data_IF_083587826110
#
_entry.id   IF_083587826110
#
_cell.length_a   1.000
_cell.length_b   1.000
_cell.length_c   1.000
_cell.angle_alpha   90.00
_cell.angle_beta   90.00
_cell.angle_gamma   90.00
#
_symmetry.space_group_name_H-M   'P 1'
#
loop_
_entity.id
_entity.type
_entity.pdbx_description
1 polymer ?
#
# COMPACT_ATOMS: atom_id res chain seq x y z
N UNK A 1 39.46 14.71 -30.97
CA UNK A 1 39.86 14.83 -29.77
C UNK A 1 38.76 15.31 -28.78
N UNK A 2 38.26 16.70 -29.31
CA UNK A 2 36.99 17.36 -28.41
C UNK A 2 35.80 16.01 -28.34
N UNK A 3 35.38 14.92 -29.51
CA UNK A 3 34.76 14.16 -28.56
C UNK A 3 34.41 13.55 -27.91
N UNK A 4 35.70 13.28 -27.63
CA UNK A 4 36.18 11.95 -26.22
C UNK A 4 36.16 12.56 -24.93
N UNK A 5 36.75 14.01 -24.88
CA UNK A 5 36.30 14.84 -23.65
C UNK A 5 35.02 15.22 -23.49
N UNK A 6 34.39 15.37 -23.90
CA UNK A 6 32.66 15.24 -23.74
C UNK A 6 32.34 14.34 -23.32
N UNK A 7 32.42 12.86 -23.98
CA UNK A 7 32.26 11.72 -23.17
C UNK A 7 32.96 11.43 -21.92
N UNK A 8 33.91 12.27 -21.50
CA UNK A 8 34.38 11.91 -20.40
C UNK A 8 33.69 12.77 -19.45
N UNK A 9 33.31 13.99 -19.80
CA UNK A 9 32.62 14.65 -19.24
C UNK A 9 31.10 14.50 -18.43
N UNK A 10 30.22 13.69 -19.75
CA UNK A 10 29.16 13.14 -19.49
C UNK A 10 29.16 11.69 -18.92
N UNK A 11 30.11 10.88 -18.58
CA UNK A 11 30.62 9.67 -17.71
C UNK A 11 30.62 10.26 -16.21
N UNK A 12 30.84 11.24 -16.13
CA UNK A 12 31.31 11.32 -14.43
C UNK A 12 30.46 12.32 -13.66
N UNK A 13 29.12 12.36 -14.43
CA UNK A 13 27.20 12.41 -14.06
C UNK A 13 26.73 11.36 -13.37
N UNK A 14 27.55 10.28 -13.67
CA UNK A 14 26.88 8.98 -13.44
C UNK A 14 26.94 7.63 -12.39
N UNK A 15 28.08 8.18 -11.59
CA UNK A 15 28.80 7.49 -10.52
C UNK A 15 27.99 7.62 -9.29
N UNK A 16 26.74 6.65 -9.20
CA UNK A 16 26.20 6.30 -7.68
C UNK A 16 26.36 6.08 -7.02
N UNK A 17 27.90 6.62 -5.86
CA UNK A 17 28.74 6.09 -5.43
C UNK A 17 27.69 5.58 -3.89
N UNK A 18 27.88 4.40 -3.26
CA UNK A 18 27.51 3.77 -2.53
C UNK A 18 27.92 3.80 -1.32
N UNK A 19 27.62 5.26 -0.73
CA UNK A 19 28.52 5.60 0.54
C UNK A 19 27.86 5.59 1.71
N UNK A 20 28.19 5.79 2.56
CA UNK A 20 26.91 5.26 4.01
C UNK A 20 26.00 6.02 4.06
N UNK A 21 25.66 7.11 3.69
CA UNK A 21 25.20 8.60 3.17
C UNK A 21 23.94 7.51 2.13
N UNK A 22 24.71 7.05 1.03
CA UNK A 22 23.66 6.09 0.22
C UNK A 22 22.48 5.14 0.56
N UNK A 23 23.24 3.94 2.17
CA UNK A 23 23.21 3.45 2.67
C UNK A 23 21.95 3.91 3.18
N UNK A 24 22.35 4.56 4.32
CA UNK A 24 21.09 5.71 5.12
C UNK A 24 20.02 6.53 4.19
N UNK A 25 20.13 6.61 3.07
CA UNK A 25 18.88 7.15 1.98
C UNK A 25 18.08 5.74 1.65
N UNK A 26 18.39 5.15 1.19
CA UNK A 26 17.40 3.47 0.92
C UNK A 26 17.42 2.94 2.32
N UNK A 27 17.91 2.87 3.35
CA UNK A 27 17.15 2.53 4.62
C UNK A 27 15.29 3.42 4.88
N UNK A 28 15.91 4.85 5.01
CA UNK A 28 14.92 5.65 5.04
C UNK A 28 14.10 5.92 4.18
N UNK A 29 14.20 6.20 2.97
CA UNK A 29 13.02 5.98 1.96
C UNK A 29 12.04 4.18 2.23
N UNK A 30 13.11 3.29 1.93
CA UNK A 30 12.98 2.04 2.46
C UNK A 30 11.44 2.08 3.66
N UNK A 31 11.93 2.50 4.73
CA UNK A 31 10.74 2.85 6.09
C UNK A 31 9.50 3.53 5.80
N UNK A 32 10.52 5.14 4.85
CA UNK A 32 8.75 5.96 4.84
C UNK A 32 7.66 5.68 3.70
N UNK A 33 8.02 4.80 2.38
CA UNK A 33 7.41 3.79 1.34
C UNK A 33 6.90 2.81 2.30
N UNK A 34 7.28 2.07 3.10
CA UNK A 34 7.02 0.50 3.50
C UNK A 34 5.56 1.58 4.75
N UNK A 35 5.94 2.81 5.46
CA UNK A 35 4.59 3.46 6.09
C UNK A 35 3.72 3.96 5.74
N UNK A 36 3.96 4.58 4.49
CA UNK A 36 3.32 5.24 3.63
C UNK A 36 2.52 4.16 2.92
N UNK A 37 2.81 2.78 2.64
CA UNK A 37 2.20 1.47 2.36
C UNK A 37 1.08 1.37 3.15
N UNK A 38 1.36 0.81 4.30
CA UNK A 38 1.14 0.39 5.89
C UNK A 38 -0.29 1.57 6.14
N UNK A 39 -0.21 2.57 6.34
CA UNK A 39 -1.57 3.64 6.54
C UNK A 39 -2.21 4.14 5.63
N UNK A 40 -2.01 3.53 4.48
CA UNK A 40 -3.21 3.82 3.09
C UNK A 40 -3.68 2.60 3.31
N UNK A 41 -3.62 1.78 3.47
CA UNK A 41 -4.51 0.34 3.42
C UNK A 41 -5.21 0.15 4.48
N UNK A 42 -4.29 1.05 5.67
CA UNK A 42 -4.94 0.98 7.18
C UNK A 42 -6.24 1.94 7.17
N UNK A 43 -6.12 3.39 6.45
CA UNK A 43 -6.68 4.02 6.11
C UNK A 43 -8.01 4.06 5.36
N UNK A 44 -7.83 3.02 4.38
CA UNK A 44 -8.99 2.59 3.33
C UNK A 44 -10.05 1.59 4.37
N UNK A 45 -9.16 0.53 5.42
CA UNK A 45 -9.82 -0.29 6.09
C UNK A 45 -10.63 0.31 7.41
N UNK A 46 -9.79 1.68 7.86
CA UNK A 46 -10.88 2.49 8.75
C UNK A 46 -11.82 3.45 7.68
N UNK A 47 -11.67 3.31 6.45
CA UNK A 47 -12.88 4.06 5.71
C UNK A 47 -14.23 3.04 5.66
N UNK A 48 -13.81 1.99 5.36
CA UNK A 48 -14.92 0.71 5.20
C UNK A 48 -15.50 0.80 6.56
N UNK A 49 -14.83 0.23 7.73
CA UNK A 49 -15.58 0.70 8.87
C UNK A 49 -16.47 1.66 9.38
N UNK A 50 -16.36 2.56 8.97
CA UNK A 50 -16.77 3.27 9.08
C UNK A 50 -18.27 3.91 8.39
N UNK A 51 -18.13 3.52 6.67
CA UNK A 51 -19.04 3.72 6.06
C UNK A 51 -20.09 2.13 6.32
N UNK A 52 -19.32 1.28 6.69
CA UNK A 52 -19.94 0.02 6.90
C UNK A 52 -21.11 0.01 8.54
N UNK A 53 -20.80 0.89 9.40
CA UNK A 53 -21.10 1.43 10.45
C UNK A 53 -22.80 2.87 10.27
N UNK A 54 -22.03 3.43 9.21
CA UNK A 54 -23.04 4.43 8.96
C UNK A 54 -24.34 3.79 8.09
N UNK A 55 -23.86 2.92 7.17
CA UNK A 55 -24.68 2.07 6.20
C UNK A 55 -25.84 1.16 7.19
N UNK A 56 -25.15 0.77 8.05
CA UNK A 56 -26.35 -0.05 8.98
C UNK A 56 -27.04 0.73 10.14
N UNK A 57 -26.32 1.73 10.54
CA UNK A 57 -27.51 3.10 10.78
C UNK A 57 -28.44 3.42 10.46
N UNK A 58 -28.39 3.62 8.95
CA UNK A 58 -28.96 4.34 7.94
C UNK A 58 -30.53 2.62 7.83
N UNK A 59 -29.90 1.98 7.31
CA UNK A 59 -30.68 0.78 7.03
C UNK A 59 -32.13 0.58 8.51
N UNK A 60 -31.08 0.82 9.43
CA UNK A 60 -32.50 1.04 10.56
C UNK A 60 -32.91 1.95 10.98
N UNK A 61 -32.66 3.17 10.84
CA UNK A 61 -33.05 4.64 10.70
C UNK A 61 -34.05 5.21 9.93
N UNK A 62 -33.51 4.70 8.33
CA UNK A 62 -34.72 4.98 7.16
C UNK A 62 -34.47 3.81 6.31
N UNK A 63 -35.44 2.38 6.70
CA UNK A 63 -35.36 1.78 5.77
C UNK A 63 -36.26 1.95 4.69
N UNK A 64 -37.13 2.48 4.12
CA UNK A 64 -37.45 2.62 3.31
C UNK A 64 -36.74 3.43 2.45
N UNK A 65 -36.06 4.29 2.30
CA UNK A 65 -35.12 5.13 1.83
C UNK A 65 -33.98 4.38 0.92
N UNK A 66 -33.66 3.29 2.03
CA UNK A 66 -32.35 2.51 1.77
C UNK A 66 -33.00 1.29 0.68
N UNK A 67 -34.19 1.11 0.86
CA UNK A 67 -34.64 0.02 -0.18
C UNK A 67 -35.47 0.34 -1.83
N UNK A 68 -34.98 1.75 -1.22
CA UNK A 68 -35.03 2.80 -2.69
C UNK A 68 -34.04 2.90 -3.23
N UNK A 69 -32.47 3.28 -2.97
CA UNK A 69 -31.84 3.14 -3.74
C UNK A 69 -31.40 1.48 -4.10
N UNK A 70 -31.33 0.45 -2.93
CA UNK A 70 -31.56 -0.82 -3.76
C UNK A 70 -32.17 -0.99 -5.61
N UNK A 71 -33.50 -0.76 -5.17
CA UNK A 71 -34.54 -0.33 -6.15
C UNK A 71 -33.49 0.47 -7.99
N UNK A 72 -33.29 1.70 -7.01
CA UNK A 72 -31.97 2.36 -7.88
C UNK A 72 -31.27 1.81 -8.88
N UNK A 73 -30.06 1.24 -7.81
CA UNK A 73 -29.05 0.24 -8.18
C UNK A 73 -29.67 -0.72 -9.22
N UNK A 74 -30.73 -1.49 -8.68
CA UNK A 74 -31.22 -2.77 -9.83
C UNK A 74 -32.15 -2.07 -11.24
N UNK A 75 -32.31 -0.91 -10.92
CA UNK A 75 -33.16 -0.69 -12.42
C UNK A 75 -31.95 0.14 -13.07
N UNK A 76 -30.62 0.95 -12.68
CA UNK A 76 -29.87 1.12 -13.55
C UNK A 76 -29.18 -0.43 -14.48
N UNK A 77 -29.44 -1.40 -14.16
CA UNK A 77 -29.26 -3.01 -14.79
C UNK A 77 -30.83 -2.87 -16.10
N UNK A 78 -31.47 -1.76 -16.20
CA UNK A 78 -32.51 -2.38 -17.03
C UNK A 78 -33.51 -3.71 -16.25
N UNK A 79 -33.63 -4.06 -15.01
CA UNK A 79 -34.19 -4.59 -14.43
C UNK A 79 -35.55 -3.74 -14.06
N UNK A 80 -37.04 -4.63 -14.39
CA UNK A 80 -37.92 -3.78 -14.42
C UNK A 80 -38.78 -3.71 -12.91
N UNK A 81 -39.25 -2.87 -12.79
CA UNK A 81 -39.92 -3.01 -11.30
C UNK A 81 -40.49 -4.17 -10.58
N UNK A 82 -41.11 -4.98 -11.29
CA UNK A 82 -42.32 -5.63 -11.36
C UNK A 82 -41.18 -7.12 -10.99
N UNK A 83 -40.18 -6.97 -11.31
CA UNK A 83 -38.63 -8.17 -11.06
C UNK A 83 -37.60 -7.88 -9.69
N UNK A 84 -37.77 -6.56 -9.81
CA UNK A 84 -36.54 -6.28 -8.49
C UNK A 84 -37.55 -6.27 -7.66
N UNK A 85 -38.77 -5.81 -7.14
CA UNK A 85 -39.52 -5.73 -6.29
C UNK A 85 -39.32 -6.70 -5.13
N UNK A 86 -39.84 -7.39 -5.35
CA UNK A 86 -39.79 -9.13 -4.66
C UNK A 86 -37.61 -9.46 -4.06
N UNK A 87 -36.72 -9.04 -4.90
CA UNK A 87 -35.67 -9.07 -4.55
C UNK A 87 -35.70 -8.01 -2.99
N UNK A 88 -35.65 -6.62 -3.34
CA UNK A 88 -35.94 -6.10 -2.25
C UNK A 88 -36.46 -6.13 -1.40
N UNK A 89 -37.49 -6.65 -1.16
CA UNK A 89 -38.46 -7.12 -0.05
C UNK A 89 -38.12 -8.81 0.77
N UNK A 90 -36.99 -9.18 -0.40
CA UNK A 90 -36.12 -10.45 0.05
C UNK A 90 -35.18 -10.02 0.89
N UNK A 91 -34.28 -9.08 0.11
CA UNK A 91 -33.05 -8.38 1.07
C UNK A 91 -33.48 -7.59 1.81
N UNK A 92 -34.24 -6.75 2.56
CA UNK A 92 -35.27 -6.38 3.33
C UNK A 92 -35.27 -7.23 4.90
N UNK A 93 -35.48 -9.01 4.74
CA UNK A 93 -35.67 -9.96 5.35
C UNK A 93 -34.34 -10.41 5.85
N UNK A 94 -32.97 -10.35 5.22
CA UNK A 94 -31.76 -10.77 5.39
C UNK A 94 -30.82 -9.33 6.20
N UNK A 95 -30.76 -8.47 6.87
CA UNK A 95 -29.91 -7.36 7.12
C UNK A 95 -28.87 -7.34 7.04
N UNK A 96 -28.25 -8.68 7.32
CA UNK A 96 -26.88 -8.50 6.71
C UNK A 96 -26.49 -9.07 5.33
N UNK A 97 -27.49 -9.09 4.24
CA UNK A 97 -26.99 -9.71 2.68
C UNK A 97 -27.97 -8.38 2.19
N UNK A 98 -28.61 -7.28 2.93
CA UNK A 98 -28.63 -6.54 2.73
C UNK A 98 -27.85 -4.98 2.67
N UNK A 99 -27.30 -5.33 3.70
CA UNK A 99 -25.74 -4.54 4.10
C UNK A 99 -24.60 -4.48 3.31
N UNK A 100 -24.18 -6.16 3.05
CA UNK A 100 -23.22 -6.94 2.27
C UNK A 100 -23.55 -6.57 0.73
N UNK A 101 -25.12 -6.34 0.17
CA UNK A 101 -25.16 -5.39 -0.95
C UNK A 101 -25.12 -4.06 -1.16
N UNK A 102 -25.65 -3.30 0.01
CA UNK A 102 -25.54 -1.73 -0.67
C UNK A 102 -23.46 -1.15 -0.34
N UNK A 103 -23.16 -1.93 0.45
CA UNK A 103 -21.31 -2.00 0.64
C UNK A 103 -20.91 -2.04 -0.58
N UNK A 104 -21.48 -3.12 -1.82
CA UNK A 104 -20.46 -3.20 -2.32
C UNK A 104 -21.34 -2.78 -4.01
N UNK A 105 -22.47 -2.49 -3.87
CA UNK A 105 -22.92 -2.11 -5.05
C UNK A 105 -23.53 -0.43 -5.11
N UNK A 106 -23.82 -0.11 -4.18
CA UNK A 106 -23.78 1.65 -3.78
C UNK A 106 -22.59 1.98 -3.74
N UNK A 107 -21.54 1.40 -2.80
CA UNK A 107 -20.53 1.97 -2.25
C UNK A 107 -19.44 1.82 -2.99
N UNK A 108 -19.02 0.82 -3.86
CA UNK A 108 -18.22 -0.08 -4.23
C UNK A 108 -17.26 -0.51 -3.42
N UNK A 109 -17.23 -0.69 -2.26
CA UNK A 109 -16.61 -0.75 -0.87
C UNK A 109 -16.15 -2.92 -1.08
N UNK A 110 -15.07 -3.09 -0.81
CA UNK A 110 -15.62 -4.32 -0.35
C UNK A 110 -14.19 -4.54 1.09
N UNK A 111 -14.73 -5.58 1.79
CA UNK A 111 -13.86 -6.11 2.71
C UNK A 111 -12.62 -6.19 2.73
N UNK A 112 -11.77 -4.99 3.47
CA UNK A 112 -10.50 -5.38 3.62
C UNK A 112 -9.91 -6.66 4.37
N UNK A 113 -8.89 -7.21 4.02
CA UNK A 113 -8.15 -8.11 4.58
C UNK A 113 -7.40 -7.61 5.40
N UNK A 114 -7.10 -7.86 6.61
CA UNK A 114 -6.55 -7.84 8.07
C UNK A 114 -4.88 -7.81 7.67
N UNK A 115 -4.54 -8.90 7.14
CA UNK A 115 -2.84 -8.37 6.61
C UNK A 115 -3.07 -7.59 5.21
N UNK A 116 -3.30 -6.88 4.44
CA UNK A 116 -3.38 -6.17 3.74
C UNK A 116 -2.37 -4.82 3.86
N UNK A 117 -2.63 -4.07 5.08
CA UNK A 117 -1.42 -3.19 5.37
C UNK A 117 -0.24 -3.73 5.90
N UNK A 118 0.19 -5.10 6.65
CA UNK A 118 1.52 -5.63 6.31
C UNK A 118 1.95 -5.61 5.30
N UNK A 119 1.19 -6.40 4.48
CA UNK A 119 1.66 -6.99 2.59
C UNK A 119 1.70 -6.02 1.98
N UNK A 120 1.11 -4.76 2.18
CA UNK A 120 1.29 -3.53 1.05
C UNK A 120 2.79 -3.15 1.82
N UNK A 121 2.85 -2.87 3.23
CA UNK A 121 4.40 -1.98 3.40
C UNK A 121 5.11 -2.77 3.07
N UNK A 122 5.78 -3.92 3.27
CA UNK A 122 6.27 -4.91 3.04
C UNK A 122 7.39 -5.19 1.63
N UNK A 123 5.61 -5.51 0.67
CA UNK A 123 5.56 -5.42 -0.49
C UNK A 123 6.54 -4.17 -1.03
N UNK A 124 6.28 -2.62 -0.98
CA UNK A 124 6.70 -1.72 -1.38
C UNK A 124 7.93 -1.32 -0.72
N UNK A 125 7.94 -1.50 0.46
CA UNK A 125 9.18 -1.43 0.38
C UNK A 125 10.64 -2.23 0.25
N UNK A 126 10.49 -3.53 0.33
CA UNK A 126 10.82 -4.54 -0.72
C UNK A 126 11.48 -4.13 -2.16
N UNK A 127 9.95 -3.62 -2.82
CA UNK A 127 10.23 -3.08 -4.22
C UNK A 127 11.07 -1.98 -4.16
N UNK A 128 10.67 -0.91 -3.44
CA UNK A 128 11.72 0.01 -3.09
C UNK A 128 13.54 -0.14 -2.85
N UNK A 129 13.56 -1.37 -2.35
CA UNK A 129 14.92 -1.41 -1.91
C UNK A 129 15.47 -2.03 -3.41
N UNK A 130 14.83 -3.29 -4.01
CA UNK A 130 15.53 -3.80 -4.73
C UNK A 130 15.18 -3.16 -6.45
N UNK A 131 14.15 -2.07 -6.57
CA UNK A 131 14.15 -1.23 -7.32
C UNK A 131 15.39 -0.50 -7.36
N UNK A 132 16.01 0.16 -6.39
CA UNK A 132 17.53 0.74 -6.25
C UNK A 132 18.38 0.39 -6.48
N UNK A 133 18.78 -1.18 -6.61
CA UNK A 133 19.44 -2.20 -7.03
C UNK A 133 19.54 -2.87 -8.54
N UNK A 134 18.36 -2.88 -8.95
CA UNK A 134 18.03 -3.76 -10.27
C UNK A 134 19.21 -2.47 -11.73
N UNK A 135 19.62 -1.47 -11.19
CA UNK A 135 20.41 -1.13 -12.34
C UNK A 135 21.87 -0.82 -11.95
N UNK A 136 22.48 -1.88 -11.32
CA UNK A 136 23.69 -1.62 -11.01
C UNK A 136 24.75 -3.25 -11.18
N UNK A 137 26.07 -2.66 -11.78
CA UNK A 137 26.54 -4.19 -12.43
C UNK A 137 26.79 -5.15 -10.49
N UNK A 138 26.47 -6.23 -10.84
CA UNK A 138 26.07 -7.20 -9.75
C UNK A 138 27.53 -7.37 -8.98
N UNK A 139 28.87 -7.72 -9.71
CA UNK A 139 30.24 -7.40 -8.71
C UNK A 139 30.34 -6.30 -8.37
N UNK A 140 30.27 -5.00 -8.78
CA UNK A 140 30.33 -3.49 -7.69
C UNK A 140 29.30 -3.61 -6.35
N UNK A 141 28.22 -4.39 -6.42
CA UNK A 141 27.19 -4.50 -5.60
C UNK A 141 27.55 -5.66 -4.08
N UNK A 142 28.17 -6.42 -4.63
CA UNK A 142 28.58 -7.58 -3.72
C UNK A 142 29.65 -6.95 -3.08
N UNK A 143 30.49 -6.38 -3.63
CA UNK A 143 32.08 -5.75 -3.04
C UNK A 143 31.51 -4.92 -2.24
N UNK A 144 30.48 -4.10 -2.79
CA UNK A 144 30.17 -2.62 -1.77
C UNK A 144 29.13 -3.13 -0.60
N UNK A 145 28.65 -4.00 -0.29
CA UNK A 145 27.54 -5.08 0.49
C UNK A 145 28.67 -5.75 1.62
N UNK A 146 29.85 -6.38 1.22
CA UNK A 146 30.74 -6.78 2.17
C UNK A 146 31.47 -5.77 3.07
N UNK A 147 32.17 -4.44 2.18
CA UNK A 147 32.31 -3.49 2.83
C UNK A 147 31.50 -2.84 3.95
N UNK A 148 30.46 -2.91 3.62
CA UNK A 148 29.82 -1.47 4.67
C UNK A 148 29.18 -2.77 5.57
N UNK A 149 29.04 -3.84 5.78
CA UNK A 149 29.10 -5.12 6.36
C UNK A 149 30.43 -5.18 7.38
N UNK A 150 31.49 -4.97 6.72
CA UNK A 150 32.76 -4.92 7.50
C UNK A 150 33.09 -3.60 8.25
N UNK A 151 32.70 -2.09 8.01
CA UNK A 151 32.71 -0.95 8.46
C UNK A 151 31.15 -0.80 9.84
N UNK A 152 30.08 -1.68 9.76
CA UNK A 152 29.32 -1.58 10.76
C UNK A 152 29.78 -2.38 11.46
N UNK A 153 30.08 -4.20 11.54
CA UNK A 153 30.25 -4.37 12.48
C UNK A 153 32.02 -3.99 13.56
N UNK A 154 32.52 -3.41 12.63
CA UNK A 154 33.67 -2.92 13.62
C UNK A 154 33.36 -1.38 14.21
N UNK A 155 32.78 -0.39 13.78
CA UNK A 155 31.84 0.11 14.78
C UNK A 155 30.97 -0.03 15.64
N UNK A 156 30.44 -1.19 15.49
CA UNK A 156 29.70 -1.53 16.61
C UNK A 156 30.33 -2.29 17.76
N UNK A 157 31.44 -2.93 17.38
CA UNK A 157 32.72 -3.46 18.05
C UNK A 157 33.10 -2.62 18.89
N UNK A 158 33.43 -1.44 17.94
CA UNK A 158 34.09 -0.26 18.56
C UNK A 158 33.02 0.36 19.82
N UNK A 159 31.91 0.80 19.76
CA UNK A 159 30.99 1.01 20.65
C UNK A 159 30.44 0.50 22.07
N UNK A 160 31.00 -1.04 21.47
CA UNK A 160 30.32 -1.82 22.41
C UNK A 160 31.82 -2.47 23.40
N UNK A 161 33.12 -2.25 22.92
CA UNK A 161 34.00 -1.61 23.71
C UNK A 161 34.39 -0.45 24.77
N UNK A 162 33.69 0.28 24.00
CA UNK A 162 33.84 2.04 25.01
C UNK A 162 32.66 2.21 25.93
N UNK A 163 31.47 1.10 25.67
CA UNK A 163 30.69 1.13 26.54
C UNK A 163 30.93 0.44 28.10
N UNK A 164 31.86 -0.53 27.98
CA UNK A 164 32.35 -1.90 28.72
C UNK A 164 33.71 -1.66 29.22
N UNK A 165 34.11 -0.66 28.72
CA UNK A 165 35.72 -0.38 29.52
C UNK A 165 35.86 1.39 30.06
#
# INVERSE_FOLDING_TARGET
MARELDKSLLNHHKEKHFTAAGVAEVAAGAISMGLGGYLAAKSEADHYMRELKREQEEIIAVPDTEAAEVAEILSEYGIQPHEYTPVVNALRKNPKAWLDFMMKFELGLEKPDPKRALHSALTIAIAYIVGHFTGNKPFRSALQTAFIGAVASAAAFGMAKAVQG
#
